data_IF_974880305063
#
_entry.id   IF_974880305063
#
_cell.length_a   1.000
_cell.length_b   1.000
_cell.length_c   1.000
_cell.angle_alpha   90.00
_cell.angle_beta   90.00
_cell.angle_gamma   90.00
#
_symmetry.space_group_name_H-M   'P 1'
#
loop_
_entity.id
_entity.type
_entity.pdbx_description
1 polymer ?
#
# COMPACT_ATOMS: atom_id res chain seq x y z
N UNK A 1 11.02 9.92 2.38
CA UNK A 1 10.05 9.01 1.76
C UNK A 1 9.14 8.20 1.33
N UNK A 2 8.71 8.42 0.44
CA UNK A 2 7.13 8.16 0.21
C UNK A 2 6.36 6.45 0.51
N UNK A 3 5.53 7.10 0.81
CA UNK A 3 4.77 5.46 1.38
C UNK A 3 4.26 5.02 -0.14
N UNK A 4 4.16 4.10 -0.15
CA UNK A 4 3.80 3.55 -1.79
C UNK A 4 2.50 2.18 -0.73
N UNK A 5 1.37 2.28 -1.56
CA UNK A 5 0.86 0.59 -1.52
C UNK A 5 0.28 0.19 -2.64
N UNK A 6 1.28 -1.15 -2.70
CA UNK A 6 0.71 -1.76 -4.08
C UNK A 6 -0.38 -3.02 -3.90
N UNK A 7 -1.56 -2.91 -4.48
CA UNK A 7 -2.12 -3.81 -4.38
C UNK A 7 -3.38 -4.31 -5.26
N UNK A 8 -3.72 -6.02 -5.57
CA UNK A 8 -5.00 -6.08 -6.34
C UNK A 8 -6.40 -6.63 -5.66
N UNK A 9 -7.21 -6.41 -5.96
CA UNK A 9 -8.49 -6.09 -5.44
C UNK A 9 -9.88 -6.56 -6.74
N UNK A 10 -11.08 -7.41 -5.99
CA UNK A 10 -12.14 -7.66 -7.02
C UNK A 10 -13.40 -7.02 -5.42
N UNK A 11 -14.39 -6.86 -5.90
CA UNK A 11 -15.51 -6.28 -5.29
C UNK A 11 -16.48 -8.09 -4.79
N UNK A 12 -16.90 -8.22 -3.73
CA UNK A 12 -17.32 -8.36 -3.12
C UNK A 12 -19.60 -8.19 -4.03
N UNK A 13 -20.14 -8.82 -3.19
CA UNK A 13 -21.71 -8.57 -3.28
C UNK A 13 -22.10 -7.02 -2.41
N UNK A 14 -21.07 -7.06 -1.11
CA UNK A 14 -21.76 -5.71 -0.45
C UNK A 14 -20.32 -4.49 -0.68
N UNK A 15 -19.78 -4.85 -1.73
CA UNK A 15 -18.48 -3.91 -2.12
C UNK A 15 -17.39 -3.73 -1.48
N UNK A 16 -17.11 -4.95 -0.65
CA UNK A 16 -15.98 -5.13 -0.06
C UNK A 16 -15.20 -5.66 -0.81
N UNK A 17 -13.86 -4.73 -0.78
CA UNK A 17 -12.18 -5.25 -1.52
C UNK A 17 -11.53 -6.35 -0.55
N UNK A 18 -11.86 -7.52 -1.79
CA UNK A 18 -11.29 -8.78 -1.29
C UNK A 18 -9.95 -8.71 -2.25
N UNK A 19 -8.56 -9.12 -1.23
CA UNK A 19 -7.04 -8.97 -1.61
C UNK A 19 -6.75 -10.89 -1.43
N UNK A 20 -7.48 -11.79 -0.96
CA UNK A 20 -7.53 -12.98 -0.57
C UNK A 20 -8.23 -14.09 0.03
N UNK A 21 -8.61 -14.84 -0.53
CA UNK A 21 -8.92 -16.05 0.38
C UNK A 21 -7.81 -17.08 0.63
N UNK A 22 -7.66 -17.86 2.21
CA UNK A 22 -7.11 -19.04 2.62
C UNK A 22 -6.03 -18.64 2.51
N UNK A 23 -5.16 -17.11 2.68
CA UNK A 23 -3.70 -17.03 2.30
C UNK A 23 -3.31 -16.79 0.93
N UNK A 24 -4.50 -17.02 0.04
CA UNK A 24 -3.93 -16.92 -1.22
C UNK A 24 -4.81 -16.17 -2.08
N UNK A 25 -3.93 -15.48 -3.42
CA UNK A 25 -4.96 -14.51 -4.37
C UNK A 25 -5.48 -15.37 -5.05
N UNK A 26 -6.84 -15.17 -4.86
CA UNK A 26 -8.40 -16.02 -6.00
C UNK A 26 -7.97 -16.25 -7.36
N UNK A 27 -7.45 -15.08 -8.06
CA UNK A 27 -6.92 -15.18 -9.40
C UNK A 27 -5.64 -15.19 -9.60
N UNK A 28 -5.46 -15.43 -11.04
CA UNK A 28 -3.92 -15.60 -11.47
C UNK A 28 -4.04 -14.71 -12.90
N UNK A 29 -3.28 -13.70 -12.68
CA UNK A 29 -3.32 -12.31 -13.75
C UNK A 29 -2.21 -11.89 -14.05
N UNK A 30 -1.25 -12.50 -15.19
CA UNK A 30 0.40 -12.15 -15.63
C UNK A 30 0.40 -11.12 -15.70
N UNK A 31 -0.38 -10.19 -16.43
CA UNK A 31 -0.12 -8.75 -16.31
C UNK A 31 -0.31 -7.88 -15.02
N UNK A 32 -1.01 -8.00 -14.41
CA UNK A 32 -0.74 -7.53 -12.23
C UNK A 32 0.23 -8.23 -12.11
N UNK A 33 1.24 -8.93 -12.34
CA UNK A 33 2.52 -9.92 -11.45
C UNK A 33 3.58 -9.05 -12.19
N UNK A 34 3.43 -8.66 -13.62
CA UNK A 34 4.09 -7.76 -14.62
C UNK A 34 4.58 -6.46 -13.67
N UNK A 35 3.05 -5.92 -13.79
CA UNK A 35 2.92 -4.59 -13.25
C UNK A 35 3.57 -4.97 -11.47
N UNK A 36 3.11 -5.86 -10.85
CA UNK A 36 3.66 -5.66 -8.92
C UNK A 36 5.46 -5.71 -9.39
N UNK A 37 6.33 -6.52 -10.39
CA UNK A 37 7.47 -6.55 -10.72
C UNK A 37 7.97 -5.07 -11.04
N UNK A 38 7.25 -4.48 -12.23
CA UNK A 38 7.75 -3.61 -12.43
C UNK A 38 8.04 -2.12 -11.48
N UNK A 39 7.01 -1.97 -10.73
CA UNK A 39 6.83 -1.62 -9.81
C UNK A 39 7.49 -1.45 -8.97
N UNK A 40 7.64 -2.49 -8.37
CA UNK A 40 8.83 -2.78 -6.82
C UNK A 40 9.81 -3.14 -6.98
N UNK A 41 10.44 -3.41 -8.27
CA UNK A 41 11.63 -4.10 -8.42
C UNK A 41 12.74 -2.36 -8.27
N UNK A 42 13.87 -3.02 -7.65
CA UNK A 42 15.27 -1.97 -7.17
C UNK A 42 14.43 -1.43 -5.89
N UNK A 43 12.89 -1.46 -5.18
CA UNK A 43 12.66 -0.77 -4.33
C UNK A 43 12.77 -1.61 -2.53
N UNK A 44 12.60 -1.16 -1.76
CA UNK A 44 11.93 -1.50 -0.57
C UNK A 44 10.70 -1.93 -0.60
N UNK A 45 10.38 -3.07 -0.12
CA UNK A 45 9.30 -3.70 0.17
C UNK A 45 8.85 -4.46 1.30
N UNK A 46 7.70 -3.98 1.68
CA UNK A 46 7.27 -3.87 3.39
C UNK A 46 6.23 -4.80 3.24
N UNK A 47 5.91 -6.04 4.04
CA UNK A 47 4.99 -7.29 3.97
C UNK A 47 4.84 -7.50 5.73
N UNK A 48 3.78 -8.21 5.56
CA UNK A 48 3.75 -9.35 6.57
C UNK A 48 4.10 -10.25 6.95
N UNK A 49 4.66 -11.46 7.99
CA UNK A 49 4.88 -12.63 7.69
C UNK A 49 4.27 -13.71 7.28
N UNK A 50 2.36 -14.31 6.92
CA UNK A 50 1.50 -14.11 6.51
C UNK A 50 1.46 -14.42 4.39
N UNK A 51 1.88 -12.71 4.36
CA UNK A 51 2.45 -12.58 2.64
C UNK A 51 3.47 -12.85 2.71
N UNK A 52 4.76 -12.79 3.27
CA UNK A 52 6.11 -13.56 2.85
C UNK A 52 5.73 -15.12 2.93
N UNK A 53 4.99 -15.92 3.95
CA UNK A 53 4.76 -17.76 3.61
C UNK A 53 3.83 -17.70 2.51
N UNK A 54 2.95 -17.15 2.23
CA UNK A 54 1.99 -16.96 1.26
C UNK A 54 2.96 -17.40 -0.12
N UNK A 55 3.97 -16.39 -0.41
CA UNK A 55 5.05 -15.65 -1.68
C UNK A 55 5.59 -17.04 -1.70
N UNK A 56 6.06 -17.65 -0.30
CA UNK A 56 7.09 -18.67 -0.40
C UNK A 56 8.23 -18.41 -0.46
N UNK A 57 9.01 -17.24 -0.66
CA UNK A 57 10.26 -16.62 -0.71
C UNK A 57 11.02 -14.94 -0.62
N UNK A 58 12.15 -14.58 -0.92
CA UNK A 58 12.26 -13.36 -0.98
C UNK A 58 11.67 -13.04 -2.25
N UNK A 59 11.40 -11.85 -2.99
CA UNK A 59 11.35 -11.36 -3.63
C UNK A 59 12.88 -10.36 -4.16
N UNK A 60 13.43 -11.11 -5.37
CA UNK A 60 14.56 -10.63 -5.82
C UNK A 60 14.12 -9.19 -5.98
N UNK A 61 16.30 -8.97 -5.98
CA UNK A 61 16.08 -7.33 -6.22
C UNK A 61 14.97 -6.64 -5.80
N UNK A 62 14.51 -6.74 -4.88
CA UNK A 62 14.07 -5.82 -3.51
C UNK A 62 14.79 -6.30 -2.05
N UNK A 63 14.70 -4.82 -1.25
CA UNK A 63 15.14 -5.00 0.01
C UNK A 63 13.54 -5.62 0.98
N UNK A 64 13.76 -7.07 1.23
CA UNK A 64 12.48 -7.48 1.65
C UNK A 64 12.41 -7.24 3.17
N UNK A 65 11.46 -6.27 3.39
CA UNK A 65 11.09 -5.61 5.11
C UNK A 65 9.61 -6.80 5.70
N UNK A 66 10.09 -7.70 6.39
CA UNK A 66 8.63 -8.61 7.29
C UNK A 66 8.55 -7.74 8.30
N UNK A 67 7.07 -7.68 8.41
CA UNK A 67 6.56 -7.24 9.89
C UNK A 67 6.27 -8.81 10.34
N UNK A 68 6.31 -8.81 12.05
CA UNK A 68 5.85 -10.54 12.19
C UNK A 68 5.61 -10.03 14.21
N UNK A 69 5.26 -10.34 14.55
CA UNK A 69 4.90 -10.21 16.28
C UNK A 69 5.96 -11.66 17.15
N UNK A 70 6.29 -12.58 15.92
CA UNK A 70 6.99 -13.68 16.44
C UNK A 70 8.98 -13.04 16.11
N UNK A 71 9.30 -12.86 17.61
CA UNK A 71 10.71 -12.46 17.77
C UNK A 71 11.55 -13.08 17.22
N UNK A 72 11.39 -14.30 17.31
CA UNK A 72 12.45 -15.33 16.70
C UNK A 72 12.62 -15.66 15.11
N UNK A 73 11.12 -15.31 14.79
CA UNK A 73 11.53 -15.10 12.98
C UNK A 73 12.60 -14.79 12.48
N UNK A 74 13.30 -15.70 11.69
CA UNK A 74 14.16 -15.08 10.84
C UNK A 74 14.33 -15.89 9.27
N UNK A 75 14.76 -15.00 8.43
CA UNK A 75 14.29 -15.36 6.94
C UNK A 75 15.79 -14.56 6.30
N UNK A 76 16.30 -15.72 5.90
CA UNK A 76 17.38 -15.43 4.92
C UNK A 76 17.54 -14.70 4.05
N UNK A 77 18.12 -13.26 3.49
CA UNK A 77 18.27 -12.30 2.18
C UNK A 77 16.99 -11.29 2.93
N UNK A 78 16.48 -10.94 4.09
CA UNK A 78 15.16 -10.43 4.52
C UNK A 78 15.30 -9.65 5.40
N UNK A 79 14.97 -8.67 6.44
CA UNK A 79 14.79 -7.75 7.30
C UNK A 79 13.63 -8.36 7.84
N UNK A 80 13.65 -8.55 9.16
CA UNK A 80 12.69 -8.64 10.24
C UNK A 80 12.58 -7.91 11.04
N UNK A 81 11.93 -7.22 11.59
CA UNK A 81 11.07 -6.11 12.13
C UNK A 81 10.16 -6.36 13.13
N UNK A 82 9.76 -6.48 14.24
CA UNK A 82 8.62 -6.52 15.46
C UNK A 82 7.60 -5.76 15.88
N UNK A 83 8.05 -4.06 14.94
CA UNK A 83 7.42 -2.77 15.26
C UNK A 83 7.29 -2.15 13.61
N UNK A 84 6.24 -1.50 13.03
CA UNK A 84 6.09 -0.91 12.15
C UNK A 84 7.13 0.44 11.73
N UNK A 85 7.36 1.44 13.02
CA UNK A 85 8.12 2.47 12.97
C UNK A 85 9.64 2.27 12.82
N UNK A 86 10.23 1.02 13.34
CA UNK A 86 11.61 0.59 13.04
C UNK A 86 11.58 0.38 11.26
N UNK A 87 11.10 -0.66 11.05
CA UNK A 87 10.60 -0.99 9.64
C UNK A 87 11.15 0.30 8.88
N UNK A 88 9.76 1.15 9.15
CA UNK A 88 9.91 2.34 8.56
C UNK A 88 10.88 3.16 8.36
N UNK A 89 11.56 3.81 9.73
CA UNK A 89 12.89 4.00 9.83
C UNK A 89 14.14 3.45 9.27
N UNK A 90 14.31 2.06 9.24
CA UNK A 90 15.40 1.51 8.64
C UNK A 90 15.39 1.39 6.87
N UNK A 91 13.63 1.68 6.20
CA UNK A 91 13.30 1.46 4.68
C UNK A 91 13.93 3.18 4.43
N UNK A 92 13.93 4.25 5.16
CA UNK A 92 14.03 5.89 5.37
C UNK A 92 15.63 6.10 4.47
N UNK A 93 16.36 5.86 5.15
CA UNK A 93 17.90 5.96 4.16
C UNK A 93 17.71 5.45 2.99
N UNK A 94 17.18 4.50 2.75
CA UNK A 94 17.87 3.14 1.70
C UNK A 94 17.28 3.76 0.20
N UNK A 95 15.75 4.20 0.72
CA UNK A 95 14.88 4.26 -0.54
C UNK A 95 14.05 5.33 -0.58
N UNK A 96 14.04 6.06 -1.76
CA UNK A 96 12.73 7.61 -1.75
C UNK A 96 11.67 6.53 -1.96
N UNK A 97 11.04 5.54 -2.35
CA UNK A 97 9.89 5.09 -2.22
C UNK A 97 9.70 3.39 -1.28
N UNK A 98 9.03 3.50 -0.72
CA UNK A 98 8.91 2.12 0.20
C UNK A 98 7.31 1.51 -0.54
N UNK A 99 7.55 0.50 -1.03
CA UNK A 99 6.27 -0.12 -1.34
C UNK A 99 5.88 -1.20 -0.20
N UNK A 100 4.45 -1.07 0.02
CA UNK A 100 3.68 -1.70 1.17
C UNK A 100 2.81 -2.67 -0.22
N UNK A 101 3.13 -4.00 0.30
CA UNK A 101 2.78 -5.17 -0.55
C UNK A 101 1.89 -6.07 0.73
N UNK A 102 1.16 -5.69 1.32
CA UNK A 102 0.68 -6.30 2.26
C UNK A 102 0.66 -7.34 3.27
N UNK A 103 -0.11 -8.13 3.94
CA UNK A 103 -1.18 -8.18 3.92
C UNK A 103 -2.48 -7.34 4.30
N UNK A 104 -3.77 -7.16 4.40
CA UNK A 104 -4.93 -6.83 5.64
C UNK A 104 -4.14 -6.18 6.61
N UNK A 105 -3.46 -6.53 7.50
CA UNK A 105 -2.82 -6.32 8.82
C UNK A 105 -2.14 -5.07 8.43
N UNK A 106 -1.26 -5.35 7.76
CA UNK A 106 0.23 -4.13 7.36
C UNK A 106 -1.02 -3.14 6.33
N UNK A 107 -1.78 -2.96 5.25
CA UNK A 107 -2.27 -2.55 5.09
C UNK A 107 -3.19 -1.04 6.01
N UNK A 108 -3.65 -2.19 6.75
CA UNK A 108 -4.51 -1.25 8.19
C UNK A 108 -3.45 -0.44 8.90
N UNK A 109 -2.25 -0.40 8.86
CA UNK A 109 -1.19 0.14 9.99
C UNK A 109 -1.17 1.25 9.08
N UNK A 110 -0.61 1.42 7.35
CA UNK A 110 -0.22 2.36 6.98
C UNK A 110 -1.64 3.10 6.16
N UNK A 111 -2.32 2.69 6.15
CA UNK A 111 -3.37 3.48 4.84
C UNK A 111 -3.60 5.12 4.96
N UNK A 112 -3.85 5.50 6.63
CA UNK A 112 -3.66 6.58 6.99
C UNK A 112 -2.28 7.71 6.69
N UNK A 113 -1.22 6.73 6.00
CA UNK A 113 0.01 7.12 6.09
C UNK A 113 0.33 6.89 4.64
N UNK A 114 -0.54 6.30 3.42
CA UNK A 114 0.10 6.12 2.00
C UNK A 114 0.11 7.75 1.40
N UNK A 115 1.17 7.84 0.96
CA UNK A 115 1.25 8.85 -0.50
C UNK A 115 0.79 8.44 -1.74
N UNK A 116 0.83 7.37 -1.80
CA UNK A 116 0.52 6.42 -3.40
C UNK A 116 -0.01 5.37 -3.50
N UNK A 117 -1.29 5.19 -4.16
CA UNK A 117 -2.04 4.09 -4.26
C UNK A 117 -1.78 3.30 -5.58
N UNK A 118 -0.93 2.00 -5.93
CA UNK A 118 -1.07 1.38 -7.27
C UNK A 118 -2.48 -0.09 -7.04
N UNK A 119 -3.23 0.41 -7.43
CA UNK A 119 -4.64 -0.64 -7.09
C UNK A 119 -4.40 -1.14 -8.59
N UNK A 120 -5.29 -2.43 -8.55
CA UNK A 120 -5.04 -3.31 -9.82
C UNK A 120 -6.95 -4.13 -9.44
N UNK A 121 -7.88 -3.32 -10.19
CA UNK A 121 -9.20 -3.59 -10.01
C UNK A 121 -9.70 -4.67 -10.45
N UNK A 122 -10.14 -5.15 -10.11
CA UNK A 122 -10.47 -7.16 -10.89
C UNK A 122 -12.04 -6.85 -10.83
N UNK A 123 -12.37 -6.57 -12.46
CA UNK A 123 -14.15 -6.48 -12.47
C UNK A 123 -14.44 -7.86 -13.22
N UNK A 124 -14.55 -8.67 -12.13
CA UNK A 124 -15.27 -10.07 -12.71
C UNK A 124 -16.73 -10.32 -11.91
N UNK A 125 -17.46 -10.61 -12.72
CA UNK A 125 -19.00 -11.12 -12.64
C UNK A 125 -19.13 -12.57 -12.78
N UNK A 126 -19.76 -13.24 -11.88
CA UNK A 126 -19.63 -13.52 -10.34
C UNK A 126 -17.95 -13.20 -10.14
N UNK A 127 -18.11 -12.20 -8.98
CA UNK A 127 -16.49 -12.19 -8.09
C UNK A 127 -16.28 -13.39 -7.91
N UNK A 128 -14.76 -12.87 -7.37
CA UNK A 128 -14.29 -13.96 -6.61
C UNK A 128 -15.19 -14.15 -4.78
N UNK A 129 -14.84 -15.31 -4.20
CA UNK A 129 -14.91 -15.24 -2.91
C UNK A 129 -13.34 -15.23 -2.28
N UNK A 130 -14.06 -14.56 -0.88
CA UNK A 130 -12.46 -13.77 -0.42
C UNK A 130 -12.88 -13.69 1.12
N UNK A 131 -11.80 -14.24 2.19
CA UNK A 131 -11.78 -13.54 3.55
C UNK A 131 -11.05 -12.54 4.15
N UNK A 132 -9.92 -11.73 3.35
CA UNK A 132 -9.01 -10.81 3.42
C UNK A 132 -9.20 -9.86 2.35
N UNK A 133 -9.36 -8.53 2.89
CA UNK A 133 -9.80 -7.38 2.91
C UNK A 133 -8.84 -5.97 2.63
N UNK A 134 -8.72 -5.74 1.72
CA UNK A 134 -8.53 -4.03 1.48
C UNK A 134 -9.24 -3.22 2.34
N UNK A 135 -8.06 -2.47 3.22
CA UNK A 135 -8.53 -1.56 4.23
C UNK A 135 -9.89 -0.34 3.08
N UNK A 136 -10.92 -0.18 3.42
CA UNK A 136 -11.07 1.21 3.12
C UNK A 136 -10.01 2.60 3.44
N UNK A 137 -10.62 3.43 2.40
CA UNK A 137 -9.71 4.36 2.12
C UNK A 137 -10.00 5.86 1.72
N UNK A 138 -10.08 7.08 2.25
CA UNK A 138 -10.55 8.35 1.88
C UNK A 138 -10.48 8.58 0.16
N UNK A 139 -11.10 8.34 -0.88
CA UNK A 139 -10.78 8.67 -1.88
C UNK A 139 -10.56 10.25 -1.78
N UNK A 140 -11.34 10.61 -1.16
CA UNK A 140 -11.38 12.62 -1.42
C UNK A 140 -9.90 13.06 -1.58
N UNK A 141 -9.09 12.18 -0.49
CA UNK A 141 -7.76 12.79 -0.40
C UNK A 141 -6.82 12.55 -1.50
N UNK A 142 -6.96 11.74 -2.65
CA UNK A 142 -6.55 11.20 -3.71
C UNK A 142 -6.99 11.82 -4.87
N UNK A 143 -6.04 11.67 -6.18
CA UNK A 143 -6.05 11.63 -7.55
C UNK A 143 -5.60 10.51 -8.42
N UNK A 144 -6.36 10.07 -9.48
CA UNK A 144 -5.91 9.15 -9.97
C UNK A 144 -4.74 9.88 -10.93
N UNK A 145 -3.70 9.82 -10.73
CA UNK A 145 -2.90 10.28 -12.02
C UNK A 145 -2.44 9.43 -12.54
N UNK A 146 -2.37 8.22 -13.16
CA UNK A 146 -2.27 7.18 -14.17
C UNK A 146 -3.23 6.45 -14.09
N UNK A 147 -3.44 5.64 -15.19
CA UNK A 147 -4.93 4.48 -15.42
C UNK A 147 -4.67 3.66 -16.70
N UNK A 148 -4.66 2.81 -16.81
CA UNK A 148 -4.76 1.53 -18.07
C UNK A 148 -5.57 0.44 -17.53
N UNK A 149 -6.03 -0.39 -18.89
CA UNK A 149 -7.28 -1.41 -18.58
C UNK A 149 -6.85 -1.75 -19.66
N UNK A 150 -7.34 -3.61 -18.94
CA UNK A 150 -6.95 -4.80 -20.32
C UNK A 150 -8.20 -5.74 -20.09
N UNK A 151 -8.29 -6.46 -21.00
CA UNK A 151 -9.66 -7.38 -20.55
C UNK A 151 -8.63 -8.72 -20.67
N UNK A 152 -8.48 -9.08 -19.38
CA UNK A 152 -8.20 -10.65 -19.34
C UNK A 152 -9.06 -12.24 -19.65
N UNK A 153 -8.41 -13.10 -20.55
CA UNK A 153 -9.41 -13.94 -20.83
C UNK A 153 -10.12 -14.70 -19.56
N UNK A 154 -9.85 -14.96 -18.41
CA UNK A 154 -9.99 -15.61 -17.28
C UNK A 154 -10.72 -14.30 -16.16
N UNK A 155 -10.27 -13.37 -16.07
CA UNK A 155 -10.48 -12.63 -14.92
C UNK A 155 -11.66 -11.00 -15.78
N UNK A 156 -12.09 -11.38 -16.80
CA UNK A 156 -12.61 -9.66 -17.30
C UNK A 156 -11.84 -9.10 -17.66
N UNK A 157 -12.60 -7.54 -17.25
CA UNK A 157 -12.05 -6.72 -17.00
C UNK A 157 -11.09 -6.50 -15.99
N UNK A 158 -9.76 -5.35 -16.01
CA UNK A 158 -8.95 -5.30 -15.19
C UNK A 158 -8.39 -4.12 -15.45
N UNK A 159 -8.44 -3.20 -14.60
CA UNK A 159 -8.17 -1.49 -14.38
C UNK A 159 -6.99 -1.17 -13.26
N UNK A 160 -5.88 -0.89 -14.08
CA UNK A 160 -4.85 -0.63 -13.24
C UNK A 160 -4.67 1.01 -12.91
N UNK A 161 -4.68 1.45 -11.75
CA UNK A 161 -5.03 3.34 -11.39
C UNK A 161 -3.14 3.40 -10.41
N UNK A 162 -2.85 4.21 -10.67
CA UNK A 162 -2.03 5.11 -9.76
C UNK A 162 -2.54 6.38 -9.13
N UNK A 163 -2.86 6.61 -7.80
CA UNK A 163 -3.57 7.78 -7.37
C UNK A 163 -2.42 8.23 -6.16
N UNK A 164 -2.01 9.31 -6.32
CA UNK A 164 -1.57 10.47 -5.65
C UNK A 164 -2.02 11.29 -4.57
N UNK A 165 -1.84 11.00 -3.31
CA UNK A 165 -2.48 12.06 -2.21
C UNK A 165 -2.04 12.95 -2.64
N UNK A 166 -3.48 14.17 -2.70
CA UNK A 166 -3.57 15.65 -2.63
C UNK A 166 -3.64 16.65 -1.64
N UNK A 167 -3.81 16.08 -0.53
CA UNK A 167 -4.64 16.78 0.55
C UNK A 167 -3.57 16.68 1.28
N UNK A 168 -3.00 17.50 2.20
CA UNK A 168 -2.20 17.60 3.20
C UNK A 168 -2.30 16.75 4.64
N UNK A 169 -1.13 15.71 5.02
CA UNK A 169 -1.15 15.13 6.37
C UNK A 169 -1.52 16.65 7.38
N UNK A 170 -2.62 16.79 8.52
CA UNK A 170 -2.22 17.20 9.93
C UNK A 170 -1.11 16.58 10.52
N UNK A 171 -0.10 16.80 10.65
CA UNK A 171 1.15 15.76 11.59
C UNK A 171 0.18 15.74 12.73
N UNK A 172 -0.19 14.27 13.32
CA UNK A 172 -0.26 13.85 14.46
C UNK A 172 0.06 14.81 16.01
N UNK A 173 1.09 15.21 15.44
CA UNK A 173 1.65 15.83 16.44
C UNK A 173 2.24 17.62 16.32
N UNK A 174 1.07 18.54 16.59
CA UNK A 174 1.46 20.11 16.63
C UNK A 174 1.14 20.27 17.72
N UNK A 175 2.44 20.94 18.43
CA UNK A 175 2.85 21.64 19.54
C UNK A 175 2.33 23.46 18.94
N UNK A 176 1.46 23.92 20.32
CA UNK A 176 0.71 24.89 19.68
C UNK A 176 1.58 26.11 19.25
N UNK A 177 2.93 26.20 19.50
CA UNK A 177 3.81 26.79 18.99
C UNK A 177 3.71 26.82 17.86
N UNK A 178 3.86 25.80 16.87
CA UNK A 178 3.90 25.85 15.21
C UNK A 178 2.49 26.83 14.74
N UNK A 179 1.37 26.36 15.34
CA UNK A 179 0.22 27.18 14.94
C UNK A 179 0.30 28.75 14.81
N UNK A 180 0.72 29.19 16.19
CA UNK A 180 0.65 31.01 16.43
C UNK A 180 1.83 31.60 14.85
N UNK A 181 2.99 30.18 14.58
CA UNK A 181 3.61 30.85 14.14
C UNK A 181 3.21 30.33 12.67
N UNK A 182 2.56 30.13 12.04
CA UNK A 182 2.42 29.72 10.91
C UNK A 182 1.30 30.50 10.64
N UNK A 183 0.15 30.98 11.67
CA UNK A 183 -1.14 31.89 11.64
C UNK A 183 -0.60 33.33 11.38
N UNK A 184 1.02 33.37 12.02
CA UNK A 184 1.86 35.04 11.06
C UNK A 184 2.16 34.85 10.47
N UNK A 185 2.44 34.08 10.24
CA UNK A 185 3.37 34.33 8.39
C UNK A 185 2.80 34.47 7.43
N UNK A 186 3.00 36.38 7.19
CA UNK A 186 2.42 36.90 6.01
C UNK A 186 2.18 36.31 4.55
N UNK A 187 2.72 35.46 4.26
CA UNK A 187 3.41 34.34 2.91
C UNK A 187 2.13 33.17 2.91
N UNK A 188 1.79 33.12 4.22
CA UNK A 188 0.59 32.25 3.51
C UNK A 188 -0.39 32.26 3.09
N UNK A 189 -0.83 31.51 2.14
CA UNK A 189 -1.62 31.55 0.94
C UNK A 189 -3.53 30.97 1.30
N UNK A 190 -3.39 30.73 3.23
CA UNK A 190 -4.35 30.19 3.69
C UNK A 190 -4.86 31.33 4.72
N UNK A 191 -4.14 32.05 4.90
CA UNK A 191 -4.09 33.09 6.39
C UNK A 191 -5.21 33.90 6.41
N UNK A 192 -6.40 33.60 5.31
CA UNK A 192 -8.16 34.47 5.17
C UNK A 192 -8.65 33.32 5.38
N UNK A 193 -9.49 33.68 6.53
CA UNK A 193 -10.86 32.49 6.80
C UNK A 193 -10.93 32.52 8.54
N UNK A 194 -11.06 33.79 8.62
CA UNK A 194 -12.04 33.66 10.49
C UNK A 194 -12.96 34.74 10.09
#
# INVERSE_FOLDING_TARGET
MIISVIAAYTKDTKGRQIIGKDNKLPWSISQDMAWFKSCTSGHAVLMGRKTHESIGRVLPKRDNIILTHDKDYRVPGAYVFNDLEDALQFAAPRDSELFVIGGEQIYRQVIDRVDRLYLTCIEKNPGYEGDTFFPSWNQTHFKVIDKHEIEDPKNGKVSFKVYHRHVYRQPKHFNADVVAAYSSDPHNPYAHGI
#
